data_IF_711055826540
#
_entry.id   IF_711055826540
#
_cell.length_a   1.000
_cell.length_b   1.000
_cell.length_c   1.000
_cell.angle_alpha   90.00
_cell.angle_beta   90.00
_cell.angle_gamma   90.00
#
_symmetry.space_group_name_H-M   'P 1'
#
loop_
_entity.id
_entity.type
_entity.pdbx_description
1 polymer ?
#
# COMPACT_ATOMS: atom_id res chain seq x y z
N UNK A 1 -33.13 17.65 23.50
CA UNK A 1 -31.88 16.86 23.34
C UNK A 1 -31.51 15.42 22.61
N UNK A 2 -31.20 15.23 21.23
CA UNK A 2 -31.41 14.21 20.15
C UNK A 2 -30.10 13.41 19.58
N UNK A 3 -29.53 12.75 20.20
CA UNK A 3 -28.29 12.47 19.82
C UNK A 3 -28.15 12.26 17.95
N UNK A 4 -27.07 12.06 18.05
CA UNK A 4 -26.74 12.24 16.53
C UNK A 4 -26.36 11.10 16.52
N UNK A 5 -27.45 10.11 15.41
CA UNK A 5 -26.84 8.68 15.04
C UNK A 5 -25.44 8.38 13.94
N UNK A 6 -24.42 8.11 14.74
CA UNK A 6 -23.37 7.53 14.54
C UNK A 6 -23.32 6.12 13.08
N UNK A 7 -23.71 6.80 11.65
CA UNK A 7 -23.48 6.21 10.83
C UNK A 7 -22.48 5.16 10.77
N UNK A 8 -22.79 3.72 11.27
CA UNK A 8 -21.23 3.14 10.65
C UNK A 8 -21.46 3.20 9.27
N UNK A 9 -20.04 3.04 8.44
CA UNK A 9 -20.17 2.97 7.22
C UNK A 9 -20.69 1.34 6.73
N UNK A 10 -21.32 0.78 6.21
CA UNK A 10 -21.56 -0.33 5.38
C UNK A 10 -20.06 -0.65 4.94
N UNK A 11 -20.12 -2.26 5.40
CA UNK A 11 -19.20 -3.03 4.35
C UNK A 11 -19.37 -2.94 3.02
N UNK A 12 -18.87 -2.38 2.17
CA UNK A 12 -19.41 -2.69 0.47
C UNK A 12 -18.77 -4.29 0.60
N UNK A 13 -19.90 -4.66 -0.33
CA UNK A 13 -20.34 -6.21 -0.63
C UNK A 13 -19.11 -7.21 -1.37
N UNK A 14 -17.99 -5.90 -2.05
CA UNK A 14 -16.70 -6.78 -2.21
C UNK A 14 -15.75 -5.75 -2.05
N UNK A 15 -15.30 -5.55 -0.88
CA UNK A 15 -14.49 -4.77 -0.26
C UNK A 15 -12.94 -5.03 -1.25
N UNK A 16 -12.75 -3.96 -1.86
CA UNK A 16 -11.41 -3.39 -2.96
C UNK A 16 -12.09 -3.83 -3.81
N UNK A 17 -13.32 -4.01 -4.52
CA UNK A 17 -13.50 -4.20 -5.58
C UNK A 17 -12.69 -3.36 -7.21
N UNK A 18 -12.51 -2.28 -6.54
CA UNK A 18 -11.86 -1.16 -7.73
C UNK A 18 -10.38 -1.51 -7.69
N UNK A 19 -10.24 -1.79 -6.67
CA UNK A 19 -8.49 -2.29 -7.17
C UNK A 19 -8.49 -3.51 -8.09
N UNK A 20 -7.45 -3.70 -8.82
CA UNK A 20 -6.96 -4.09 -10.41
C UNK A 20 -5.77 -5.30 -9.70
N UNK A 21 -5.76 -5.76 -9.65
CA UNK A 21 -4.96 -7.18 -9.52
C UNK A 21 -3.49 -6.90 -10.30
N UNK A 22 -2.32 -6.54 -9.79
CA UNK A 22 -1.30 -6.11 -10.66
C UNK A 22 -0.44 -7.22 -10.76
N UNK A 23 0.16 -8.10 -9.61
CA UNK A 23 1.10 -8.73 -8.92
C UNK A 23 0.50 -10.10 -7.82
N UNK A 24 1.72 -10.57 -7.45
CA UNK A 24 1.44 -10.91 -6.03
C UNK A 24 1.14 -10.44 -4.77
N UNK A 25 -0.29 -10.41 -4.64
CA UNK A 25 -0.63 -9.88 -3.11
C UNK A 25 -0.53 -8.05 -3.38
N UNK A 26 -0.44 -7.70 -4.87
CA UNK A 26 -0.44 -6.67 -5.25
C UNK A 26 -1.09 -6.00 -6.13
N UNK A 27 -1.89 -4.93 -5.83
CA UNK A 27 -3.27 -4.51 -6.39
C UNK A 27 -3.18 -2.99 -6.61
N UNK A 28 -3.85 -2.16 -7.47
CA UNK A 28 -3.62 -0.68 -7.82
C UNK A 28 -4.93 -0.19 -7.81
N UNK A 29 -5.20 0.80 -7.30
CA UNK A 29 -6.29 1.83 -7.81
C UNK A 29 -6.08 2.90 -8.03
N UNK A 30 -6.99 3.24 -9.35
CA UNK A 30 -6.32 4.40 -10.28
C UNK A 30 -7.57 4.98 -10.32
N UNK A 31 -8.38 6.27 -9.41
CA UNK A 31 -8.91 7.23 -9.63
C UNK A 31 -9.00 7.63 -11.42
N UNK A 32 -10.12 8.10 -11.99
CA UNK A 32 -10.44 8.27 -13.51
C UNK A 32 -9.58 9.66 -13.59
N UNK A 33 -9.88 10.84 -12.47
CA UNK A 33 -9.46 12.04 -13.00
C UNK A 33 -7.45 11.98 -12.11
N UNK A 34 -6.94 10.49 -12.15
CA UNK A 34 -5.83 10.58 -11.89
C UNK A 34 -4.64 11.07 -12.69
N UNK A 35 -3.68 11.96 -11.73
CA UNK A 35 -2.66 12.60 -12.34
C UNK A 35 -1.40 13.09 -11.58
N UNK A 36 -0.28 12.31 -12.20
CA UNK A 36 1.14 12.26 -11.69
C UNK A 36 1.69 13.58 -10.03
N UNK A 37 0.69 14.47 -11.01
CA UNK A 37 1.05 15.79 -9.48
C UNK A 37 0.59 15.26 -8.39
N UNK A 38 -0.05 14.10 -8.34
CA UNK A 38 -0.86 13.87 -6.63
C UNK A 38 -0.56 12.66 -6.67
N UNK A 39 0.31 12.35 -5.03
CA UNK A 39 1.22 11.39 -4.46
C UNK A 39 0.17 10.02 -4.67
N UNK A 40 1.53 9.28 -5.25
CA UNK A 40 1.03 7.88 -5.34
C UNK A 40 1.41 7.49 -3.23
N UNK A 41 0.13 6.70 -3.36
CA UNK A 41 0.04 5.76 -1.90
C UNK A 41 0.20 4.57 -1.63
N UNK A 42 1.60 4.35 -1.33
CA UNK A 42 1.65 2.85 -1.11
C UNK A 42 1.59 2.09 0.25
N UNK A 43 0.61 1.22 -0.05
CA UNK A 43 0.07 1.02 1.23
C UNK A 43 0.18 -0.41 1.66
N UNK A 44 1.62 -0.98 2.58
CA UNK A 44 1.23 -2.33 3.22
C UNK A 44 0.94 -2.84 4.00
N UNK A 45 -0.09 -3.59 3.74
CA UNK A 45 -1.18 -3.89 5.33
C UNK A 45 -0.56 -4.88 6.27
N UNK A 46 -1.14 -4.91 7.38
CA UNK A 46 -0.89 -5.51 8.25
C UNK A 46 -1.33 -7.62 7.83
N UNK A 47 -0.32 -8.59 8.47
CA UNK A 47 -0.48 -10.08 7.93
C UNK A 47 -2.08 -10.62 8.38
N UNK A 48 -2.36 -11.40 7.18
CA UNK A 48 -3.34 -11.81 7.11
C UNK A 48 -4.62 -10.82 7.07
N UNK A 49 -4.32 -9.43 6.55
CA UNK A 49 -5.34 -8.61 7.19
C UNK A 49 -6.63 -9.03 6.38
N UNK A 50 -7.49 -9.05 6.86
CA UNK A 50 -9.22 -8.90 5.84
C UNK A 50 -9.52 -7.82 4.86
N UNK A 51 -10.05 -7.74 3.16
CA UNK A 51 -10.39 -6.41 3.13
C UNK A 51 -11.36 -5.67 3.32
N UNK A 52 -12.25 -6.15 4.40
CA UNK A 52 -12.71 -5.53 5.34
C UNK A 52 -12.06 -4.27 5.56
N UNK A 53 -11.36 -4.78 6.34
CA UNK A 53 -9.97 -3.52 7.34
C UNK A 53 -9.58 -3.05 6.17
N UNK A 54 -8.91 -3.29 5.61
CA UNK A 54 -7.56 -2.69 4.36
C UNK A 54 -8.94 -1.75 3.73
N UNK A 55 -10.09 -2.09 3.34
CA UNK A 55 -11.06 -0.79 2.59
C UNK A 55 -11.22 0.40 3.37
N UNK A 56 -11.32 0.06 4.74
CA UNK A 56 -11.48 1.37 5.96
C UNK A 56 -10.18 2.37 5.48
N UNK A 57 -9.20 1.87 5.09
CA UNK A 57 -7.58 2.56 4.87
C UNK A 57 -7.88 3.13 4.24
N UNK A 58 -8.23 2.39 2.47
CA UNK A 58 -8.29 2.81 1.15
C UNK A 58 -9.61 3.47 0.99
N UNK A 59 -10.85 3.59 1.46
CA UNK A 59 -11.60 4.83 1.65
C UNK A 59 -11.00 5.98 2.08
N UNK A 60 -10.72 5.88 3.22
CA UNK A 60 -10.11 7.17 4.20
C UNK A 60 -9.23 7.62 3.32
N UNK A 61 -7.92 7.16 2.51
CA UNK A 61 -7.09 8.32 1.55
C UNK A 61 -7.84 7.90 -0.14
N UNK A 62 -8.68 7.48 -0.28
CA UNK A 62 -9.82 7.79 -1.41
C UNK A 62 -10.53 9.02 -0.92
N UNK A 63 -10.72 9.54 -0.11
CA UNK A 63 -11.24 10.61 0.42
C UNK A 63 -10.31 11.66 1.03
N UNK A 64 -9.15 11.70 1.39
CA UNK A 64 -8.23 12.51 1.51
C UNK A 64 -8.03 13.61 0.24
N UNK A 65 -7.36 12.43 -0.70
CA UNK A 65 -6.65 12.63 -2.16
C UNK A 65 -7.16 11.72 -3.36
N UNK A 66 -8.66 12.45 -3.22
CA UNK A 66 -9.56 11.94 -4.71
C UNK A 66 -9.20 11.67 -5.99
N UNK A 67 -7.46 12.29 -6.43
CA UNK A 67 -7.15 11.74 -7.28
C UNK A 67 -5.36 11.03 -7.65
N UNK A 68 -5.22 10.49 -6.00
CA UNK A 68 -4.16 10.04 -5.85
C UNK A 68 -4.38 8.66 -6.52
N UNK A 69 -3.43 7.75 -6.93
CA UNK A 69 -3.19 6.27 -6.87
C UNK A 69 -3.36 5.37 -5.53
N UNK A 70 -3.62 4.47 -5.20
CA UNK A 70 -3.43 3.61 -4.26
C UNK A 70 -2.37 2.20 -4.36
N UNK A 71 -1.28 2.21 -4.47
CA UNK A 71 -0.65 0.42 -4.35
C UNK A 71 -0.61 0.05 -3.56
N UNK A 72 -1.48 -0.68 -3.37
CA UNK A 72 -1.76 -1.84 -2.33
C UNK A 72 -0.73 -3.27 -2.67
N UNK A 73 0.24 -3.50 -1.55
CA UNK A 73 0.45 -4.97 -1.08
C UNK A 73 0.61 -5.70 0.10
N UNK A 74 0.13 -6.44 0.21
CA UNK A 74 -1.21 -7.07 0.95
C UNK A 74 0.29 -7.84 1.62
N UNK A 75 -0.02 -8.63 2.96
CA UNK A 75 0.90 -9.29 3.64
C UNK A 75 -0.20 -10.59 3.79
N UNK A 76 0.46 -11.50 3.36
CA UNK A 76 -0.12 -13.53 4.06
C UNK A 76 1.40 -13.84 4.99
N UNK A 77 0.72 -14.97 5.72
CA UNK A 77 1.55 -15.41 6.67
C UNK A 77 2.63 -16.61 6.05
N UNK A 78 2.07 -16.91 4.35
CA UNK A 78 2.73 -17.71 3.99
C UNK A 78 4.05 -16.39 3.17
N UNK A 79 3.64 -15.54 3.02
CA UNK A 79 5.03 -14.52 2.37
C UNK A 79 5.90 -14.63 3.38
N UNK A 80 5.45 -14.46 4.86
CA UNK A 80 6.84 -14.11 5.89
C UNK A 80 8.00 -15.55 5.68
N UNK A 81 7.35 -16.65 5.23
CA UNK A 81 8.16 -18.00 5.64
C UNK A 81 8.83 -18.15 3.81
N UNK A 82 8.40 -17.15 3.29
CA UNK A 82 9.01 -17.27 1.82
C UNK A 82 10.21 -16.03 0.84
N UNK A 83 10.65 -15.53 1.85
CA UNK A 83 11.48 -14.36 2.18
C UNK A 83 12.52 -14.29 0.20
N UNK A 84 12.82 -15.78 0.58
CA UNK A 84 14.07 -15.85 -0.77
C UNK A 84 13.65 -15.91 -2.31
N UNK A 85 12.23 -15.76 -2.36
CA UNK A 85 11.33 -14.94 -3.71
C UNK A 85 10.75 -13.98 -4.04
N UNK A 86 10.75 -13.27 -3.12
CA UNK A 86 9.89 -11.91 -2.81
C UNK A 86 10.54 -10.97 -3.81
N UNK A 87 11.33 -10.94 -4.62
CA UNK A 87 11.81 -9.86 -5.42
C UNK A 87 11.08 -9.54 -6.41
N UNK A 88 10.94 -11.18 -7.20
CA UNK A 88 10.56 -10.97 -8.82
C UNK A 88 8.53 -10.78 -8.72
N UNK A 89 8.46 -11.22 -7.72
CA UNK A 89 6.85 -10.80 -7.20
C UNK A 89 6.50 -9.36 -6.75
N UNK A 90 7.80 -8.25 -6.79
CA UNK A 90 7.36 -6.98 -6.41
C UNK A 90 7.81 -6.30 -7.97
N UNK A 91 7.91 -6.77 -8.90
CA UNK A 91 8.82 -6.34 -10.22
C UNK A 91 7.34 -4.83 -10.29
N UNK A 92 6.58 -6.08 -10.83
CA UNK A 92 4.83 -4.68 -11.23
C UNK A 92 4.54 -3.30 -10.00
N UNK A 93 4.62 -3.61 -8.91
CA UNK A 93 4.70 -3.16 -7.77
C UNK A 93 5.86 -1.76 -8.15
N UNK A 94 7.18 -1.85 -7.97
CA UNK A 94 8.09 -1.57 -8.24
C UNK A 94 8.32 -0.36 -9.68
N UNK A 95 7.89 -1.49 -10.94
CA UNK A 95 7.61 -0.46 -12.06
C UNK A 95 6.56 0.37 -11.69
N UNK A 96 5.68 0.46 -11.14
CA UNK A 96 4.47 1.31 -10.64
C UNK A 96 4.75 2.66 -9.92
N UNK A 97 5.68 2.70 -9.05
CA UNK A 97 6.50 3.29 -7.99
C UNK A 97 7.28 4.39 -8.99
N UNK A 98 8.40 3.48 -9.79
CA UNK A 98 9.58 4.10 -10.63
C UNK A 98 8.64 5.17 -11.92
N UNK A 99 7.52 4.55 -12.31
CA UNK A 99 6.97 5.25 -13.55
C UNK A 99 6.37 6.85 -12.90
N UNK A 100 5.57 6.52 -11.72
CA UNK A 100 5.32 7.53 -10.80
C UNK A 100 6.02 8.85 -10.75
N UNK A 101 7.11 8.62 -10.23
CA UNK A 101 7.98 9.42 -9.61
C UNK A 101 8.70 10.07 -10.98
N UNK A 102 9.40 8.93 -12.31
CA UNK A 102 9.81 9.60 -13.16
C UNK A 102 8.70 10.76 -13.75
N UNK A 103 7.61 10.67 -13.78
CA UNK A 103 6.67 11.62 -13.90
C UNK A 103 6.47 12.89 -13.09
N UNK A 104 7.39 12.77 -12.18
CA UNK A 104 7.31 13.68 -11.06
C UNK A 104 6.60 13.66 -9.73
N UNK A 105 5.99 12.42 -9.42
CA UNK A 105 5.29 12.07 -8.14
C UNK A 105 5.60 12.03 -7.79
N UNK A 106 5.14 12.56 -5.87
CA UNK A 106 5.49 12.13 -4.90
C UNK A 106 5.44 10.98 -4.13
N UNK A 107 5.87 10.06 -3.50
CA UNK A 107 5.11 9.18 -2.85
C UNK A 107 5.34 8.95 -1.51
N UNK A 108 3.75 8.77 -0.94
CA UNK A 108 3.30 8.46 0.68
C UNK A 108 3.50 7.43 1.01
N UNK A 109 4.00 6.58 2.01
CA UNK A 109 4.03 5.34 2.29
C UNK A 109 3.40 5.25 3.87
N UNK A 110 2.71 4.11 3.90
CA UNK A 110 2.28 3.85 4.85
C UNK A 110 2.27 1.97 5.27
N UNK A 111 2.67 1.83 6.32
CA UNK A 111 3.00 0.05 6.65
C UNK A 111 2.36 -0.02 8.03
N UNK A 112 1.76 -0.82 7.67
CA UNK A 112 1.20 -1.56 9.00
C UNK A 112 1.71 -2.67 9.80
N UNK A 113 1.91 -2.71 11.09
CA UNK A 113 2.27 -3.91 11.71
C UNK A 113 3.54 -4.95 11.58
N UNK A 114 3.92 -5.33 11.76
CA UNK A 114 4.97 -6.15 11.41
C UNK A 114 5.33 -6.53 10.39
N UNK A 115 3.92 -6.88 9.33
CA UNK A 115 3.49 -7.54 8.31
C UNK A 115 3.93 -6.57 7.31
N UNK A 116 3.57 -4.97 7.48
CA UNK A 116 3.68 -3.97 6.85
C UNK A 116 5.23 -3.56 7.10
N UNK A 117 5.69 -3.78 8.04
CA UNK A 117 7.19 -3.11 8.58
C UNK A 117 7.73 -4.30 7.40
N UNK A 118 7.89 -5.10 7.83
CA UNK A 118 8.86 -6.08 6.87
C UNK A 118 8.90 -6.13 5.53
N UNK A 119 7.60 -5.99 4.57
CA UNK A 119 7.03 -5.64 3.39
C UNK A 119 8.11 -4.55 2.96
N UNK A 120 7.90 -3.25 3.77
CA UNK A 120 8.71 -2.23 2.86
C UNK A 120 10.01 -2.13 3.29
N UNK A 121 10.52 -2.82 4.57
CA UNK A 121 11.87 -3.35 4.09
C UNK A 121 12.47 -3.87 2.57
N UNK A 122 11.37 -5.07 2.82
CA UNK A 122 12.02 -5.75 1.23
C UNK A 122 11.73 -4.99 -0.01
N UNK A 123 10.47 -4.33 0.19
CA UNK A 123 10.25 -3.51 -1.11
C UNK A 123 11.87 -2.32 -1.25
N UNK A 124 12.07 -1.98 -0.20
CA UNK A 124 13.29 -0.67 -0.41
C UNK A 124 14.33 -1.48 -0.83
N UNK A 125 14.82 -2.66 -0.17
CA UNK A 125 15.97 -3.90 -0.73
C UNK A 125 15.69 -4.20 -2.33
N UNK A 126 14.58 -4.48 -2.30
CA UNK A 126 14.02 -4.99 -4.30
C UNK A 126 14.63 -3.54 -5.04
N UNK A 127 13.91 -2.34 -4.53
CA UNK A 127 14.20 -1.19 -5.20
C UNK A 127 15.58 -0.87 -5.43
N UNK A 128 16.55 -0.76 -4.55
CA UNK A 128 17.67 -0.29 -4.51
C UNK A 128 18.40 -1.52 -5.37
N UNK A 129 17.96 -2.68 -5.75
CA UNK A 129 18.66 -3.86 -6.47
C UNK A 129 18.25 -3.78 -7.56
N UNK A 130 16.83 -3.13 -7.97
CA UNK A 130 16.67 -3.02 -9.76
C UNK A 130 17.33 -1.56 -10.35
N UNK A 131 16.81 -0.71 -8.96
CA UNK A 131 17.46 0.70 -9.59
C UNK A 131 18.85 1.24 -8.95
N UNK A 132 19.81 0.30 -9.52
CA UNK A 132 21.02 0.86 -9.29
C UNK A 132 21.64 1.57 -8.24
N UNK A 133 21.19 0.86 -6.74
CA UNK A 133 21.38 1.06 -5.49
C UNK A 133 20.72 2.42 -5.57
N UNK A 134 19.73 3.27 -6.05
CA UNK A 134 19.37 4.17 -5.03
C UNK A 134 18.17 4.45 -4.35
N UNK A 135 17.87 5.19 -3.63
CA UNK A 135 16.95 4.89 -2.14
C UNK A 135 15.74 4.88 -2.63
N UNK A 136 14.96 4.49 -2.23
CA UNK A 136 13.25 4.18 -2.59
C UNK A 136 12.86 5.72 -2.51
N UNK A 137 12.39 6.02 -3.29
CA UNK A 137 11.42 7.46 -3.03
C UNK A 137 10.22 7.21 -2.30
N UNK A 138 10.42 8.08 -0.68
CA UNK A 138 9.33 8.44 0.14
C UNK A 138 9.71 9.60 0.46
N UNK A 139 8.64 10.50 0.49
CA UNK A 139 8.32 11.92 0.84
C UNK A 139 7.66 11.85 2.39
N UNK A 140 7.33 10.73 2.43
CA UNK A 140 6.57 10.75 4.24
C UNK A 140 6.39 9.28 4.65
N UNK A 141 6.72 8.75 5.37
CA UNK A 141 6.18 6.96 6.25
C UNK A 141 5.46 7.58 7.55
N UNK A 142 4.27 6.86 7.48
CA UNK A 142 3.52 6.14 8.61
C UNK A 142 4.04 4.87 8.83
N UNK A 143 4.52 4.86 9.97
CA UNK A 143 4.30 3.59 10.55
C UNK A 143 3.10 3.77 11.67
N UNK A 144 2.28 2.27 11.17
CA UNK A 144 0.95 2.17 12.11
C UNK A 144 0.92 0.83 13.18
N UNK A 145 0.83 0.96 14.24
CA UNK A 145 1.37 -0.08 14.96
C UNK A 145 2.53 -0.73 15.26
N UNK A 146 3.56 -0.39 15.04
CA UNK A 146 5.11 -1.19 14.75
C UNK A 146 6.06 0.17 14.81
N UNK A 147 6.95 -0.71 15.25
CA UNK A 147 7.28 -2.25 15.64
C UNK A 147 6.43 -2.91 16.81
N UNK A 148 6.43 -4.18 17.22
CA UNK A 148 5.86 -4.81 18.40
C UNK A 148 7.27 -5.07 18.58
N UNK A 149 7.17 -5.71 19.80
CA UNK A 149 8.50 -6.35 20.20
C UNK A 149 8.30 -7.59 19.51
N UNK A 150 9.96 -8.14 19.25
CA UNK A 150 10.20 -9.52 18.67
C UNK A 150 9.71 -10.62 19.34
N UNK A 151 9.41 -11.52 18.95
CA UNK A 151 9.09 -13.12 19.54
C UNK A 151 10.05 -13.56 18.47
#
# INVERSE_FOLDING_TARGET
MSNPTTSTPSTPPHPLAQFQKIGHNTSLYTPPPYTPSQPLILFFSWNAAAAKHIAKYTLGYQGLFPTARILLIRCFTADIFRLASAHQRLVPALEVVHEHVKAGGEVLVHSSSNGGGTQVVEFAKAWRKMYGGERMPMRAQIIDSAPGMGV
#
